data_IF_565333629872
#
_entry.id   IF_565333629872
#
_cell.length_a   1.000
_cell.length_b   1.000
_cell.length_c   1.000
_cell.angle_alpha   90.00
_cell.angle_beta   90.00
_cell.angle_gamma   90.00
#
_symmetry.space_group_name_H-M   'P 1'
#
loop_
_entity.id
_entity.type
_entity.pdbx_description
1 polymer ?
#
# COMPACT_ATOMS: atom_id res chain seq x y z
N UNK A 1 -58.55 1.32 16.30
CA UNK A 1 -58.84 2.80 15.94
C UNK A 1 -57.70 2.99 16.96
N UNK A 2 -56.32 3.84 16.05
CA UNK A 2 -56.33 4.50 15.00
C UNK A 2 -54.58 4.62 14.73
N UNK A 3 -54.67 4.58 13.35
CA UNK A 3 -53.00 4.61 12.78
C UNK A 3 -52.61 6.48 13.34
N UNK A 4 -51.73 6.67 13.26
CA UNK A 4 -50.94 7.71 12.79
C UNK A 4 -49.63 8.28 12.28
N UNK A 5 -49.80 7.96 11.05
CA UNK A 5 -49.32 7.76 9.80
C UNK A 5 -48.52 9.60 9.82
N UNK A 6 -47.01 9.82 10.18
CA UNK A 6 -46.22 10.64 10.04
C UNK A 6 -45.27 10.84 8.94
N UNK A 7 -45.48 10.44 7.55
CA UNK A 7 -45.21 10.92 6.60
C UNK A 7 -43.46 11.36 6.22
N UNK A 8 -43.06 10.56 5.88
CA UNK A 8 -41.28 10.74 5.67
C UNK A 8 -41.42 11.30 4.01
N UNK A 9 -41.23 12.49 3.75
CA UNK A 9 -40.76 12.64 2.88
C UNK A 9 -40.08 13.82 2.55
N UNK A 10 -38.59 13.01 1.95
CA UNK A 10 -38.01 13.36 0.65
C UNK A 10 -37.27 15.10 1.07
N UNK A 11 -36.35 14.97 1.42
CA UNK A 11 -35.20 16.56 0.71
C UNK A 11 -33.97 15.98 0.87
N UNK A 12 -33.53 15.09 0.08
CA UNK A 12 -31.87 14.58 0.39
C UNK A 12 -31.24 14.37 -0.59
N UNK A 13 -31.69 14.74 -2.33
CA UNK A 13 -31.15 14.47 -3.36
C UNK A 13 -30.04 15.85 -3.52
N UNK A 14 -30.42 16.89 -3.21
CA UNK A 14 -29.44 17.69 -3.96
C UNK A 14 -27.87 18.12 -2.59
N UNK A 15 -28.28 18.12 -1.65
CA UNK A 15 -27.02 18.19 -0.56
C UNK A 15 -25.76 17.50 -0.51
N UNK A 16 -26.30 15.75 -0.87
CA UNK A 16 -25.08 14.89 -0.73
C UNK A 16 -24.50 14.82 -1.78
N UNK A 17 -24.65 15.47 -2.90
CA UNK A 17 -23.90 15.26 -4.34
C UNK A 17 -22.95 16.42 -3.92
N UNK A 18 -23.26 17.69 -3.31
CA UNK A 18 -21.44 18.99 -2.91
C UNK A 18 -21.53 18.43 -1.76
N UNK A 19 -21.87 17.52 -0.92
CA UNK A 19 -20.32 17.16 0.24
C UNK A 19 -20.17 16.14 -0.24
N UNK A 20 -19.87 15.32 -0.99
CA UNK A 20 -19.78 14.30 -1.99
C UNK A 20 -18.42 14.79 -2.53
N UNK A 21 -18.55 15.62 -3.82
CA UNK A 21 -18.00 16.65 -4.55
C UNK A 21 -16.95 17.54 -3.25
N UNK A 22 -16.92 18.04 -2.59
CA UNK A 22 -16.14 18.73 -1.15
C UNK A 22 -15.04 17.73 -1.11
N UNK A 23 -15.79 16.61 -0.31
CA UNK A 23 -14.60 14.98 0.01
C UNK A 23 -13.44 15.10 -1.01
N UNK A 24 -13.90 14.62 -2.13
CA UNK A 24 -13.55 14.21 -3.06
C UNK A 24 -12.34 15.04 -3.37
N UNK A 25 -13.05 16.51 -3.50
CA UNK A 25 -11.81 18.05 -3.82
C UNK A 25 -10.65 17.95 -2.44
N UNK A 26 -11.34 17.55 -1.16
CA UNK A 26 -10.55 17.53 0.42
C UNK A 26 -9.59 16.42 0.28
N UNK A 27 -10.07 14.96 -0.31
CA UNK A 27 -9.35 13.91 -0.75
C UNK A 27 -8.03 13.89 -1.30
N UNK A 28 -8.21 14.63 -3.12
CA UNK A 28 -7.38 15.03 -3.73
C UNK A 28 -6.16 16.18 -3.57
N UNK A 29 -6.54 17.33 -2.47
CA UNK A 29 -5.43 18.08 -1.73
C UNK A 29 -5.10 17.34 -1.26
N UNK A 30 -5.32 16.53 -0.31
CA UNK A 30 -4.69 15.34 0.96
C UNK A 30 -3.43 14.60 0.05
N UNK A 31 -4.34 13.91 -0.53
CA UNK A 31 -3.15 13.07 -1.37
C UNK A 31 -2.17 13.83 -2.16
N UNK A 32 -2.42 14.98 -2.61
CA UNK A 32 -1.31 15.73 -2.97
C UNK A 32 -0.31 16.44 -2.45
N UNK A 33 -0.79 16.75 -1.13
CA UNK A 33 0.16 17.42 -0.11
C UNK A 33 0.93 16.61 0.74
N UNK A 34 0.48 15.27 0.98
CA UNK A 34 1.06 14.34 1.75
C UNK A 34 2.02 13.87 0.30
N UNK A 35 1.77 14.00 -0.81
CA UNK A 35 3.15 13.42 -1.88
C UNK A 35 3.94 14.55 -2.00
N UNK A 36 3.83 15.45 -1.61
CA UNK A 36 4.50 16.98 -1.71
C UNK A 36 5.93 16.60 -0.75
N UNK A 37 4.76 16.41 0.45
CA UNK A 37 6.05 16.01 1.43
C UNK A 37 6.78 14.60 1.67
N UNK A 38 6.15 13.67 1.29
CA UNK A 38 6.59 12.59 1.27
C UNK A 38 7.83 12.61 0.10
N UNK A 39 7.98 13.52 -1.04
CA UNK A 39 8.87 13.61 -1.84
C UNK A 39 10.27 14.44 -1.62
N UNK A 40 9.61 15.48 -0.05
CA UNK A 40 10.70 16.21 0.64
C UNK A 40 11.21 15.29 1.40
N UNK A 41 10.60 14.57 2.17
CA UNK A 41 11.24 13.80 3.00
C UNK A 41 11.99 13.13 2.37
N UNK A 42 12.09 11.90 0.80
CA UNK A 42 13.05 11.20 0.25
C UNK A 42 13.95 12.20 -0.63
N UNK A 43 14.01 13.59 -0.51
CA UNK A 43 15.21 14.28 -1.03
C UNK A 43 16.06 14.70 0.31
N UNK A 44 15.31 14.77 1.27
CA UNK A 44 16.05 15.17 2.87
C UNK A 44 16.84 13.73 3.10
N UNK A 45 16.36 12.67 3.16
CA UNK A 45 16.86 11.43 3.29
C UNK A 45 17.79 10.99 2.54
N UNK A 46 18.19 11.11 1.39
CA UNK A 46 19.16 10.96 0.42
C UNK A 46 20.06 11.76 0.76
N UNK A 47 21.05 11.14 0.94
CA UNK A 47 22.42 12.07 1.86
C UNK A 47 23.98 11.44 0.00
N UNK A 48 24.16 10.05 0.50
CA UNK A 48 25.41 9.58 -0.26
C UNK A 48 24.87 8.06 -0.29
N UNK A 49 23.94 6.98 0.33
CA UNK A 49 23.80 6.16 0.07
C UNK A 49 22.24 5.72 -1.22
N UNK A 50 22.11 5.11 -1.96
CA UNK A 50 20.95 4.94 -2.58
C UNK A 50 19.60 4.48 -1.93
N UNK A 51 18.62 4.80 -1.95
CA UNK A 51 17.17 4.66 -1.11
C UNK A 51 16.68 3.42 -1.89
N UNK A 52 16.54 2.12 -0.72
CA UNK A 52 16.07 0.88 -1.37
C UNK A 52 14.43 0.69 -0.54
N UNK A 53 14.36 -0.73 -0.23
CA UNK A 53 12.89 -1.11 -0.60
C UNK A 53 12.51 -1.25 1.28
N UNK A 54 13.88 -1.00 2.03
CA UNK A 54 13.67 -0.99 3.54
C UNK A 54 13.69 -0.27 4.16
N UNK A 55 13.51 1.31 3.62
CA UNK A 55 13.29 2.51 3.72
C UNK A 55 11.59 2.80 4.17
N UNK A 56 11.49 3.38 5.27
CA UNK A 56 9.98 3.52 5.34
C UNK A 56 9.70 4.61 4.81
N UNK A 57 10.50 6.17 4.67
CA UNK A 57 10.00 6.96 3.71
C UNK A 57 9.86 6.77 2.29
N UNK A 58 10.23 5.75 1.48
CA UNK A 58 9.99 5.06 0.33
C UNK A 58 8.75 4.21 0.15
N UNK A 59 8.39 3.51 1.39
CA UNK A 59 7.53 2.20 1.37
C UNK A 59 6.24 3.61 1.64
N UNK A 60 6.29 4.66 1.93
CA UNK A 60 4.97 5.53 2.66
C UNK A 60 4.94 6.46 1.20
N UNK A 61 5.95 6.50 0.67
CA UNK A 61 6.21 7.33 -1.04
C UNK A 61 5.11 6.31 -2.03
N UNK A 62 5.82 4.91 -2.18
CA UNK A 62 5.14 4.39 -2.97
C UNK A 62 3.82 4.03 -3.20
N UNK A 63 2.96 3.96 -1.39
CA UNK A 63 1.97 3.89 -1.46
C UNK A 63 0.95 4.88 -1.65
N UNK A 64 1.70 6.32 -1.03
CA UNK A 64 1.21 7.50 -1.71
C UNK A 64 0.84 7.42 -3.38
N UNK A 65 1.99 7.53 -4.03
CA UNK A 65 1.74 7.11 -5.16
C UNK A 65 0.99 6.38 -6.01
N UNK A 66 0.76 4.93 -5.36
CA UNK A 66 -0.18 3.69 -5.82
C UNK A 66 -1.69 4.61 -5.48
N UNK A 67 -2.09 4.95 -4.37
CA UNK A 67 -3.47 5.61 -4.16
C UNK A 67 -3.85 6.62 -5.32
N UNK A 68 -2.49 7.65 -5.17
CA UNK A 68 -2.51 8.43 -6.46
C UNK A 68 -3.38 8.04 -7.71
N UNK A 69 -2.43 7.23 -8.36
CA UNK A 69 -2.41 6.91 -9.48
C UNK A 69 -4.06 5.79 -9.48
N UNK A 70 -4.15 5.03 -8.32
CA UNK A 70 -5.60 4.05 -8.51
C UNK A 70 -6.82 5.39 -7.87
N UNK A 71 -6.62 6.53 -7.82
CA UNK A 71 -7.56 8.03 -7.46
C UNK A 71 -8.67 7.56 -8.58
N UNK A 72 -9.89 6.88 -7.61
CA UNK A 72 -11.01 7.24 -8.79
C UNK A 72 -10.88 6.85 -10.06
N UNK A 73 -10.30 5.36 -9.95
CA UNK A 73 -10.10 4.91 -11.22
C UNK A 73 -11.59 4.16 -11.42
N UNK A 74 -11.54 3.65 -12.56
CA UNK A 74 -13.04 3.24 -13.43
C UNK A 74 -12.87 1.83 -12.88
N UNK A 75 -14.09 1.05 -12.35
CA UNK A 75 -14.39 -0.41 -12.03
C UNK A 75 -13.99 -1.06 -13.24
N UNK A 76 -13.98 -2.45 -12.86
CA UNK A 76 -13.73 -3.76 -13.84
C UNK A 76 -15.22 -3.51 -14.78
N UNK A 77 -14.75 -3.17 -16.18
CA UNK A 77 -15.53 -3.26 -17.18
C UNK A 77 -16.21 -4.33 -17.81
N UNK A 78 -15.63 -5.81 -16.89
CA UNK A 78 -15.94 -6.62 -17.64
C UNK A 78 -16.60 -7.83 -16.57
N UNK A 79 -17.53 -8.24 -16.78
CA UNK A 79 -18.38 -9.49 -16.17
C UNK A 79 -17.48 -10.86 -16.29
N UNK A 80 -16.90 -11.02 -17.10
CA UNK A 80 -15.99 -12.10 -17.67
C UNK A 80 -14.64 -11.78 -16.54
N UNK A 81 -14.25 -11.01 -16.53
CA UNK A 81 -12.68 -11.35 -15.62
C UNK A 81 -12.53 -11.88 -14.09
N UNK A 82 -12.52 -12.90 -14.79
CA UNK A 82 -12.32 -13.86 -13.39
C UNK A 82 -10.55 -13.63 -12.86
N UNK A 83 -9.77 -13.08 -13.28
CA UNK A 83 -8.20 -13.45 -12.84
C UNK A 83 -7.64 -11.70 -12.64
N UNK A 84 -8.43 -10.68 -11.94
CA UNK A 84 -7.57 -9.79 -11.88
C UNK A 84 -8.48 -8.55 -11.46
N UNK A 85 -8.76 -7.33 -10.83
CA UNK A 85 -9.09 -6.47 -10.67
C UNK A 85 -8.47 -5.46 -11.74
N UNK A 86 -9.03 -4.59 -12.44
CA UNK A 86 -8.47 -3.48 -13.36
C UNK A 86 -7.93 -2.57 -12.31
N UNK A 87 -6.51 -2.05 -12.54
CA UNK A 87 -5.35 -1.36 -11.75
C UNK A 87 -5.00 -0.35 -12.27
N UNK A 88 -4.34 0.38 -11.76
CA UNK A 88 -3.79 1.66 -12.43
C UNK A 88 -1.97 1.01 -13.30
N UNK A 89 -1.53 0.06 -13.04
CA UNK A 89 -0.70 -0.49 -14.12
C UNK A 89 -1.48 -0.87 -15.56
N UNK A 90 -2.86 -1.42 -15.75
CA UNK A 90 -3.23 -1.40 -17.03
C UNK A 90 -3.40 -0.06 -18.04
N UNK A 91 -3.97 1.16 -17.30
CA UNK A 91 -3.39 2.81 -17.60
C UNK A 91 -2.00 2.70 -17.96
N UNK A 92 -1.42 2.81 -16.97
CA UNK A 92 0.22 2.76 -17.29
C UNK A 92 0.88 2.20 -18.33
N UNK A 93 0.58 0.67 -18.66
CA UNK A 93 0.75 -0.22 -19.71
C UNK A 93 0.60 0.38 -21.10
N UNK A 94 -0.80 1.16 -21.27
CA UNK A 94 -1.15 1.90 -22.47
C UNK A 94 -0.65 3.11 -22.80
N UNK A 95 -1.02 3.93 -21.99
CA UNK A 95 -0.45 5.50 -21.69
C UNK A 95 0.98 5.66 -21.76
N UNK A 96 2.14 4.63 -21.58
CA UNK A 96 3.19 4.93 -21.44
C UNK A 96 3.94 3.89 -22.38
N UNK A 97 3.20 3.03 -23.32
CA UNK A 97 3.90 2.57 -24.36
C UNK A 97 4.53 3.21 -25.36
N UNK A 98 4.24 4.63 -25.45
CA UNK A 98 4.95 5.46 -26.35
C UNK A 98 6.20 6.35 -25.60
N UNK A 99 6.39 6.16 -24.43
CA UNK A 99 7.85 6.50 -23.78
C UNK A 99 9.20 5.48 -24.47
N UNK A 100 10.04 6.28 -25.08
CA UNK A 100 11.37 5.52 -25.52
C UNK A 100 11.61 4.78 -24.79
N UNK A 101 11.86 3.59 -25.36
CA UNK A 101 13.00 2.87 -24.22
C UNK A 101 12.72 2.70 -23.28
N UNK A 102 11.12 2.53 -22.59
CA UNK A 102 10.43 2.21 -21.32
C UNK A 102 10.59 0.69 -20.94
N UNK A 103 10.40 0.57 -19.71
CA UNK A 103 10.17 -0.73 -19.36
C UNK A 103 9.27 -1.17 -19.07
N UNK A 104 7.87 -0.72 -19.67
CA UNK A 104 6.63 -1.62 -19.46
C UNK A 104 6.57 -2.90 -20.18
N UNK A 105 6.88 -3.32 -21.64
CA UNK A 105 7.32 -4.41 -21.76
C UNK A 105 8.15 -5.43 -21.13
N UNK A 106 9.23 -5.32 -20.46
CA UNK A 106 10.22 -5.77 -19.64
C UNK A 106 9.04 -6.22 -18.16
N UNK A 107 8.49 -5.53 -17.36
CA UNK A 107 7.87 -5.79 -16.34
C UNK A 107 6.74 -7.14 -16.99
N UNK A 108 5.92 -6.47 -18.06
CA UNK A 108 5.27 -7.43 -18.71
C UNK A 108 5.13 -8.96 -18.65
N UNK A 109 6.83 -8.87 -19.13
CA UNK A 109 7.20 -10.44 -19.23
C UNK A 109 7.96 -11.37 -17.75
N UNK A 110 7.27 -10.23 -17.41
CA UNK A 110 8.70 -10.62 -15.93
C UNK A 110 7.05 -11.74 -15.42
N UNK A 111 8.54 -13.60 -15.12
CA UNK A 111 7.77 -14.46 -14.68
C UNK A 111 7.40 -14.52 -13.04
N UNK A 112 7.62 -13.71 -12.55
CA UNK A 112 7.46 -13.89 -10.90
C UNK A 112 7.00 -12.61 -10.25
N UNK A 113 6.32 -12.15 -11.13
CA UNK A 113 5.42 -10.62 -11.04
C UNK A 113 3.58 -11.04 -12.27
N UNK A 114 2.85 -11.96 -11.50
CA UNK A 114 1.57 -12.41 -12.39
C UNK A 114 0.65 -11.18 -12.23
N UNK A 115 0.07 -10.44 -11.06
CA UNK A 115 -0.78 -9.47 -10.75
C UNK A 115 -0.75 -8.01 -11.33
N UNK A 116 -1.79 -7.60 -11.27
CA UNK A 116 -1.86 -6.09 -12.33
C UNK A 116 -1.00 -5.10 -11.50
N UNK A 117 -1.50 -5.76 -9.80
CA UNK A 117 -1.34 -4.76 -8.94
C UNK A 117 0.39 -4.81 -8.76
N UNK A 118 1.10 -6.17 -8.52
CA UNK A 118 2.40 -6.60 -8.98
C UNK A 118 3.13 -6.23 -9.89
N UNK A 119 2.81 -5.90 -10.83
CA UNK A 119 3.55 -5.45 -11.84
C UNK A 119 3.48 -3.65 -12.17
N UNK A 120 2.28 -2.59 -11.23
CA UNK A 120 2.19 -1.75 -10.85
C UNK A 120 3.44 -1.04 -9.79
N UNK A 121 3.48 -1.77 -8.95
CA UNK A 121 4.55 -1.50 -7.73
C UNK A 121 5.99 -1.61 -8.32
N UNK A 122 6.31 -3.03 -9.44
CA UNK A 122 7.23 -2.89 -10.22
C UNK A 122 7.63 -2.25 -10.84
N UNK A 123 6.93 -1.45 -11.62
CA UNK A 123 7.10 -0.25 -12.44
C UNK A 123 7.53 0.94 -11.19
N UNK A 124 6.89 1.21 -10.46
CA UNK A 124 7.09 2.37 -9.79
C UNK A 124 8.89 2.11 -9.21
N UNK A 125 9.22 1.11 -9.14
CA UNK A 125 10.64 0.93 -8.53
C UNK A 125 11.36 1.01 -10.43
N UNK A 126 11.22 0.64 -10.99
CA UNK A 126 11.99 0.37 -12.25
C UNK A 126 11.61 1.82 -12.42
N UNK A 127 10.64 2.58 -12.45
CA UNK A 127 10.97 4.05 -13.96
C UNK A 127 11.42 5.10 -12.50
N UNK A 128 11.54 4.72 -10.92
CA UNK A 128 12.36 5.42 -10.15
C UNK A 128 13.82 5.11 -10.68
N UNK A 129 14.22 4.05 -10.41
CA UNK A 129 15.97 3.15 -10.86
C UNK A 129 16.00 4.20 -12.30
N UNK A 130 15.03 3.88 -12.65
CA UNK A 130 15.53 4.46 -14.71
C UNK A 130 15.54 6.20 -14.46
N UNK A 131 15.17 7.18 -13.35
CA UNK A 131 14.88 8.53 -13.11
C UNK A 131 13.83 9.21 -13.70
N UNK A 132 13.72 8.45 -13.96
CA UNK A 132 12.11 8.81 -15.28
C UNK A 132 10.81 8.69 -14.84
N UNK A 133 10.83 8.79 -13.96
CA UNK A 133 9.25 8.92 -13.00
C UNK A 133 8.22 9.55 -13.57
N UNK A 134 8.72 11.51 -13.46
CA UNK A 134 8.12 12.38 -13.89
C UNK A 134 8.19 12.13 -15.53
N UNK A 135 9.01 11.92 -16.45
CA UNK A 135 8.69 12.13 -17.97
C UNK A 135 7.66 11.09 -18.52
N UNK A 136 7.69 9.62 -17.76
CA UNK A 136 6.18 8.73 -17.73
C UNK A 136 4.96 9.61 -17.26
N UNK A 137 4.81 9.83 -16.29
CA UNK A 137 3.57 10.72 -16.08
C UNK A 137 3.31 11.55 -16.92
N UNK A 138 3.74 12.37 -17.20
CA UNK A 138 3.60 13.44 -18.10
C UNK A 138 3.27 13.13 -19.67
N UNK A 139 4.14 11.81 -20.53
CA UNK A 139 3.71 11.14 -21.21
C UNK A 139 2.05 10.95 -21.45
N UNK A 140 1.62 10.03 -19.97
CA UNK A 140 0.50 9.32 -19.91
C UNK A 140 -0.79 10.45 -19.91
N UNK A 141 -0.30 11.37 -19.30
CA UNK A 141 -1.64 12.70 -19.43
C UNK A 141 -1.53 13.34 -20.53
N UNK A 142 -0.47 13.50 -21.48
CA UNK A 142 -0.77 13.48 -22.35
C UNK A 142 -1.23 13.11 -23.37
N UNK A 143 -2.05 11.68 -23.75
CA UNK A 143 -2.95 10.93 -23.74
C UNK A 143 -4.22 10.94 -23.30
N UNK A 144 -4.96 12.11 -23.41
CA UNK A 144 -6.05 12.44 -22.33
C UNK A 144 -7.33 11.37 -22.64
N UNK A 145 -7.40 11.03 -24.16
CA UNK A 145 -8.45 9.40 -24.62
C UNK A 145 -7.87 8.71 -23.47
N UNK A 146 -7.11 7.94 -23.38
CA UNK A 146 -6.90 6.64 -22.77
C UNK A 146 -7.27 7.11 -21.04
N UNK A 147 -6.38 8.32 -20.83
CA UNK A 147 -6.70 8.50 -19.15
C UNK A 147 -7.79 9.18 -18.55
N UNK A 148 -9.04 9.07 -19.69
CA UNK A 148 -10.34 9.86 -19.69
C UNK A 148 -10.91 8.00 -19.80
N UNK A 149 -10.51 7.46 -20.27
CA UNK A 149 -11.07 5.76 -20.47
C UNK A 149 -10.78 4.96 -19.14
N UNK A 150 -10.14 5.67 -18.35
CA UNK A 150 -9.80 4.55 -16.98
C UNK A 150 -9.87 5.14 -15.65
N UNK A 151 -9.90 6.99 -15.65
CA UNK A 151 -10.20 7.49 -14.48
C UNK A 151 -12.18 8.35 -14.61
N UNK A 152 -12.29 8.05 -13.49
CA UNK A 152 -14.04 8.81 -13.42
C UNK A 152 -13.80 10.12 -13.23
N UNK A 153 -14.14 10.69 -13.29
CA UNK A 153 -14.81 12.56 -13.08
C UNK A 153 -14.20 12.94 -11.75
N UNK A 154 -13.43 14.01 -11.80
CA UNK A 154 -12.53 14.56 -10.16
C UNK A 154 -11.69 13.57 -9.61
N UNK A 155 -11.00 12.84 -10.87
CA UNK A 155 -10.38 11.46 -10.53
C UNK A 155 -8.36 12.98 -10.40
N UNK A 156 -7.57 12.58 -9.78
CA UNK A 156 -6.44 12.92 -9.73
C UNK A 156 -5.81 13.53 -10.95
N UNK A 157 -6.06 12.16 -11.90
CA UNK A 157 -4.95 12.05 -12.95
C UNK A 157 -6.15 13.08 -14.10
N UNK A 158 -6.95 13.43 -14.02
CA UNK A 158 -8.03 14.32 -14.71
C UNK A 158 -8.11 16.13 -14.27
N UNK A 159 -7.07 16.01 -13.54
CA UNK A 159 -7.53 17.58 -12.84
C UNK A 159 -6.18 18.24 -12.82
N UNK A 160 -6.13 19.60 -12.33
CA UNK A 160 -4.84 20.63 -12.12
C UNK A 160 -3.60 19.67 -10.84
N UNK A 161 -4.17 18.87 -10.24
CA UNK A 161 -3.52 18.22 -9.32
C UNK A 161 -2.52 17.36 -9.71
N UNK A 162 -2.61 16.89 -11.38
CA UNK A 162 -1.88 16.36 -12.28
C UNK A 162 -0.84 16.27 -12.61
N UNK A 163 -0.86 17.96 -12.50
CA UNK A 163 0.32 18.93 -13.29
C UNK A 163 1.45 19.16 -12.06
N UNK A 164 0.26 19.66 -11.18
CA UNK A 164 1.56 19.61 -9.39
C UNK A 164 2.11 18.04 -9.29
N UNK A 165 1.59 17.15 -9.39
CA UNK A 165 2.46 15.73 -9.10
C UNK A 165 3.33 15.67 -9.95
N UNK A 166 3.51 16.12 -11.53
CA UNK A 166 4.71 15.58 -12.38
C UNK A 166 5.41 16.92 -12.45
N UNK A 167 5.16 18.39 -11.56
CA UNK A 167 6.73 19.06 -10.95
C UNK A 167 6.93 18.30 -9.85
N UNK A 168 6.23 17.59 -9.01
CA UNK A 168 7.05 16.76 -7.23
C UNK A 168 8.00 15.80 -7.81
N UNK A 169 7.24 15.04 -8.93
CA UNK A 169 8.08 14.10 -9.35
C UNK A 169 9.59 14.46 -10.29
N UNK A 170 9.35 15.52 -10.79
CA UNK A 170 10.99 15.73 -11.47
C UNK A 170 12.08 16.23 -10.43
N UNK A 171 11.68 16.00 -8.69
CA UNK A 171 12.77 16.26 -7.85
C UNK A 171 13.61 14.66 -7.56
N UNK A 172 12.66 13.66 -7.68
CA UNK A 172 12.90 12.85 -7.79
C UNK A 172 14.32 11.88 -8.57
N UNK A 173 14.40 12.58 -9.67
CA UNK A 173 15.82 12.35 -10.48
C UNK A 173 16.56 12.69 -9.67
N UNK A 174 16.77 13.67 -8.53
CA UNK A 174 18.23 13.62 -8.58
C UNK A 174 18.32 12.65 -6.78
N UNK A 175 17.72 11.67 -6.97
CA UNK A 175 17.61 10.90 -5.69
C UNK A 175 18.23 9.26 -6.92
N UNK A 176 19.57 8.38 -5.96
CA UNK A 176 19.69 6.96 -6.20
C UNK A 176 18.85 6.36 -5.98
N UNK A 177 18.37 4.95 -6.61
CA UNK A 177 17.19 4.21 -6.06
C UNK A 177 17.84 2.64 -6.31
N UNK A 178 17.99 2.01 -5.33
CA UNK A 178 18.50 0.29 -5.78
C UNK A 178 17.28 -0.46 -4.71
N UNK A 179 16.77 -1.14 -5.70
CA UNK A 179 15.64 -2.36 -5.56
C UNK A 179 15.70 -3.64 -6.00
N UNK A 180 15.20 -4.22 -4.99
CA UNK A 180 15.21 -5.46 -5.52
C UNK A 180 14.05 -6.40 -5.95
N UNK A 181 13.56 -6.61 -7.29
CA UNK A 181 12.77 -6.79 -7.64
C UNK A 181 11.95 -8.35 -7.47
N UNK A 182 12.29 -8.61 -6.37
CA UNK A 182 12.37 -10.03 -5.74
C UNK A 182 11.53 -10.00 -4.52
N UNK A 183 10.83 -11.21 -4.08
CA UNK A 183 9.70 -11.17 -2.82
C UNK A 183 8.46 -10.77 -2.76
N UNK A 184 8.04 -10.83 -1.46
CA UNK A 184 6.77 -10.27 -0.88
C UNK A 184 6.14 -9.17 -1.49
N UNK A 185 7.37 -8.27 -1.54
CA UNK A 185 7.05 -6.78 -1.63
C UNK A 185 6.13 -6.41 -2.84
N UNK A 186 6.36 -7.38 -3.45
CA UNK A 186 5.26 -7.33 -4.90
C UNK A 186 4.87 -8.02 -5.43
N UNK A 187 3.95 -8.94 -4.47
CA UNK A 187 3.02 -10.04 -4.75
C UNK A 187 1.71 -8.93 -4.45
N UNK A 188 1.50 -8.14 -4.32
CA UNK A 188 0.18 -7.22 -4.13
C UNK A 188 -1.11 -7.56 -3.62
N UNK A 189 -0.60 -8.32 -2.39
CA UNK A 189 -1.64 -9.03 -1.48
C UNK A 189 -1.59 -8.23 -0.50
N UNK A 190 -1.03 -7.31 0.22
CA UNK A 190 -1.00 -6.31 1.16
C UNK A 190 -0.99 -5.13 0.45
N UNK A 191 -2.51 -4.25 1.13
CA UNK A 191 -3.35 -3.41 1.15
C UNK A 191 -2.47 -1.87 1.20
N UNK A 192 -2.70 -0.96 0.16
CA UNK A 192 -2.01 -0.02 0.66
C UNK A 192 -2.50 0.87 1.75
N UNK A 193 -1.28 1.34 2.46
CA UNK A 193 -1.00 1.94 3.34
C UNK A 193 -0.60 3.29 4.02
N UNK A 194 -1.46 4.38 3.79
CA UNK A 194 -0.09 5.50 4.22
C UNK A 194 -0.32 6.01 5.13
N UNK A 195 0.74 6.08 5.73
CA UNK A 195 1.33 6.83 7.60
C UNK A 195 1.36 7.94 7.36
N UNK A 196 0.32 8.74 7.48
CA UNK A 196 0.52 10.54 7.66
C UNK A 196 0.91 10.63 8.71
N UNK A 197 1.48 10.37 9.72
CA UNK A 197 2.07 10.35 11.06
C UNK A 197 3.32 11.73 11.00
N UNK A 198 4.30 11.33 9.70
CA UNK A 198 5.43 12.32 9.58
C UNK A 198 4.86 13.65 8.94
N UNK A 199 3.46 13.57 8.40
CA UNK A 199 3.61 14.55 7.60
C UNK A 199 2.35 15.67 8.68
N UNK A 200 1.96 15.52 9.91
CA UNK A 200 1.25 15.99 10.50
C UNK A 200 1.96 17.11 11.31
N UNK A 201 3.16 17.07 11.11
CA UNK A 201 4.34 17.51 12.03
C UNK A 201 4.83 18.62 10.67
N UNK A 202 4.72 18.08 9.03
CA UNK A 202 5.02 18.95 8.20
C UNK A 202 4.21 19.98 7.67
N UNK A 203 2.88 19.96 8.27
CA UNK A 203 1.75 21.05 7.79
C UNK A 203 2.21 21.86 8.71
N UNK A 204 2.46 22.11 10.23
CA UNK A 204 3.09 23.20 11.05
C UNK A 204 3.99 23.76 10.52
N UNK A 205 4.92 22.93 9.59
CA UNK A 205 6.46 23.78 9.01
C UNK A 205 6.28 24.67 8.12
N UNK A 206 5.23 24.11 6.82
CA UNK A 206 5.14 24.84 5.82
C UNK A 206 4.50 25.95 6.23
N UNK A 207 3.79 26.51 6.79
CA UNK A 207 2.66 28.11 7.24
C UNK A 207 3.84 29.35 7.38
N UNK A 208 5.73 28.95 7.28
CA UNK A 208 6.40 29.93 7.51
C UNK A 208 6.65 30.41 6.42
N UNK A 209 6.24 29.62 4.75
CA UNK A 209 6.56 30.32 3.84
C UNK A 209 5.46 31.42 3.05
N UNK A 210 4.10 31.15 3.46
CA UNK A 210 3.11 32.58 3.12
C UNK A 210 4.03 33.73 3.71
N UNK A 211 4.61 33.60 4.69
CA UNK A 211 5.35 34.74 5.59
C UNK A 211 6.37 35.40 4.82
N UNK A 212 6.68 34.89 3.26
CA UNK A 212 7.94 35.38 2.70
C UNK A 212 7.10 36.50 1.58
N UNK A 213 5.83 35.93 1.02
CA UNK A 213 5.05 36.97 0.35
C UNK A 213 4.55 38.30 0.92
N UNK A 214 4.36 38.18 2.15
CA UNK A 214 3.98 39.27 3.06
C UNK A 214 5.07 40.86 3.25
N UNK A 215 6.64 39.37 3.59
CA UNK A 215 7.66 40.91 3.34
C UNK A 215 7.78 41.44 2.14
N UNK A 216 7.97 41.05 1.05
CA UNK A 216 8.02 41.30 -0.39
C UNK A 216 6.78 42.69 -0.54
N UNK A 217 6.11 42.74 -0.04
CA UNK A 217 4.86 43.59 -0.44
C UNK A 217 5.28 44.88 0.93
N UNK A 218 6.16 44.84 1.64
CA UNK A 218 6.46 46.09 2.82
C UNK A 218 7.73 46.94 2.41
N UNK A 219 8.77 46.40 1.37
CA UNK A 219 9.74 47.37 1.10
C UNK A 219 9.73 47.90 -0.25
N UNK A 220 8.64 48.21 -1.10
CA UNK A 220 8.45 48.88 -2.14
C UNK A 220 8.02 50.73 -1.88
N UNK A 221 8.75 51.27 -1.44
CA UNK A 221 9.06 52.88 -0.99
C UNK A 221 10.25 53.62 -1.50
N UNK A 222 10.88 53.54 -2.65
CA UNK A 222 12.00 54.21 -2.53
C UNK A 222 11.43 55.08 -3.91
N UNK A 223 11.23 57.04 -3.25
CA UNK A 223 11.05 57.79 -3.92
C UNK A 223 11.53 59.15 -3.27
N UNK A 224 12.77 59.55 -3.35
CA UNK A 224 13.12 61.28 -3.25
C UNK A 224 12.30 62.05 -3.61
N UNK A 225 11.16 62.61 -2.30
CA UNK A 225 11.09 64.39 -2.44
C UNK A 225 11.00 64.78 -1.15
N UNK A 226 11.53 66.21 -1.45
CA UNK A 226 10.97 67.31 -0.05
C UNK A 226 10.28 68.18 0.48
N UNK A 227 9.60 67.59 1.30
CA UNK A 227 8.85 68.74 2.41
C UNK A 227 8.82 68.66 3.57
N UNK A 228 9.27 70.07 4.21
CA UNK A 228 8.66 69.59 5.47
C UNK A 228 7.20 69.95 6.94
N UNK A 229 6.97 69.52 7.57
CA UNK A 229 5.76 69.92 8.49
C UNK A 229 4.14 69.09 7.86
N UNK A 230 4.32 68.01 8.62
CA UNK A 230 3.36 67.73 9.49
C UNK A 230 3.22 66.44 10.95
N UNK A 231 2.95 67.25 11.64
CA UNK A 231 3.43 66.27 13.09
C UNK A 231 2.30 65.45 13.33
N UNK A 232 1.60 64.83 12.63
CA UNK A 232 0.31 63.29 12.53
C UNK A 232 0.90 62.08 11.77
N UNK A 233 1.85 62.02 12.36
CA UNK A 233 1.54 60.13 11.96
C UNK A 233 1.47 59.22 13.11
N UNK A 234 0.27 58.24 13.37
CA UNK A 234 -0.02 57.23 13.62
C UNK A 234 0.93 56.56 13.76
N UNK A 235 1.76 56.57 15.27
CA UNK A 235 2.74 55.14 15.12
C UNK A 235 1.79 54.12 15.20
N UNK A 236 1.83 53.76 14.06
CA UNK A 236 1.93 51.66 14.10
C UNK A 236 2.67 51.44 14.92
N UNK A 237 1.84 51.53 16.29
CA UNK A 237 2.66 51.17 17.79
C UNK A 237 3.10 49.59 17.53
N UNK A 238 4.11 49.57 18.14
CA UNK A 238 4.71 47.92 18.59
C UNK A 238 3.93 47.18 19.03
N UNK A 239 2.16 47.78 19.56
CA UNK A 239 1.20 46.62 19.85
C UNK A 239 0.47 46.35 18.55
N UNK A 240 0.64 47.02 17.43
CA UNK A 240 0.00 46.01 16.54
C UNK A 240 0.96 44.73 15.79
N UNK A 241 2.42 45.18 16.21
CA UNK A 241 3.02 44.03 15.76
C UNK A 241 3.21 43.18 16.97
N UNK A 242 2.87 42.75 18.27
CA UNK A 242 2.43 42.65 19.50
C UNK A 242 1.30 41.35 19.17
N UNK A 243 0.23 42.18 18.67
CA UNK A 243 -0.98 41.85 18.49
C UNK A 243 -1.09 40.51 17.14
N UNK A 244 -0.46 40.81 16.46
CA UNK A 244 0.10 39.94 15.16
C UNK A 244 0.58 38.51 15.65
N UNK A 245 1.64 39.36 16.80
CA UNK A 245 2.40 37.77 16.80
C UNK A 245 2.02 37.12 17.44
N UNK A 246 0.94 37.98 18.34
CA UNK A 246 0.09 36.80 19.51
C UNK A 246 -0.95 36.03 18.96
N UNK A 247 -1.76 36.63 18.06
CA UNK A 247 -2.49 35.83 17.24
C UNK A 247 -1.99 34.98 16.47
N UNK A 248 -0.94 35.45 16.32
CA UNK A 248 -0.01 34.03 14.76
C UNK A 248 0.40 32.80 16.21
N UNK A 249 1.11 33.11 17.37
CA UNK A 249 1.19 32.53 18.46
C UNK A 249 -0.23 31.32 18.61
N UNK A 250 -1.39 32.13 18.64
CA UNK A 250 -2.80 31.35 19.17
C UNK A 250 -2.93 30.44 18.08
N UNK A 251 -2.94 31.09 17.25
CA UNK A 251 -3.27 30.37 15.61
C UNK A 251 -2.33 29.33 15.67
N UNK A 252 -1.18 28.90 16.04
CA UNK A 252 0.03 28.17 16.10
C UNK A 252 -0.25 26.82 17.28
N UNK A 253 -1.02 27.60 18.36
CA UNK A 253 -1.17 26.73 19.48
C UNK A 253 -2.54 26.05 19.41
N UNK A 254 -3.28 26.54 18.33
CA UNK A 254 -5.03 25.61 18.31
C UNK A 254 -4.69 24.63 17.26
N UNK A 255 -3.50 24.63 16.52
CA UNK A 255 -3.22 23.63 15.33
C UNK A 255 -2.49 22.40 16.18
N UNK A 256 -1.55 22.82 16.77
CA UNK A 256 -1.11 22.19 17.31
C UNK A 256 -1.85 20.92 18.95
N UNK A 257 -2.65 21.96 19.46
CA UNK A 257 -3.82 21.37 20.16
C UNK A 257 -4.58 20.21 19.66
N UNK A 258 -5.00 20.91 18.24
CA UNK A 258 -5.90 19.74 17.63
C UNK A 258 -5.06 18.76 17.17
N UNK A 259 -4.04 18.80 16.94
CA UNK A 259 -2.76 17.80 16.12
C UNK A 259 -2.66 16.83 17.43
N UNK A 260 -2.47 17.34 18.88
CA UNK A 260 -2.20 16.49 20.19
C UNK A 260 -3.60 15.62 20.23
N UNK A 261 -4.62 15.96 19.99
CA UNK A 261 -5.61 15.23 20.25
C UNK A 261 -5.98 14.62 19.30
N UNK A 262 -5.70 14.73 18.29
CA UNK A 262 -5.86 13.60 16.86
C UNK A 262 -4.85 13.11 17.39
N UNK A 263 -3.56 12.39 17.49
CA UNK A 263 -2.53 11.78 17.89
C UNK A 263 -2.95 10.93 19.04
N UNK A 264 -3.62 11.60 20.24
CA UNK A 264 -4.11 10.65 21.57
C UNK A 264 -5.40 9.70 20.82
N UNK A 265 -5.74 10.26 20.20
CA UNK A 265 -7.18 9.76 20.04
C UNK A 265 -6.84 8.31 18.80
N UNK A 266 -5.81 8.36 17.62
CA UNK A 266 -5.20 7.90 16.77
C UNK A 266 -4.40 6.61 17.81
N UNK A 267 -3.71 6.99 18.69
CA UNK A 267 -3.54 6.20 20.03
C UNK A 267 -4.08 5.03 20.44
N UNK A 268 -5.28 5.78 20.89
CA UNK A 268 -6.56 4.97 21.50
C UNK A 268 -7.28 4.35 20.36
N UNK A 269 -7.27 4.21 19.52
CA UNK A 269 -7.86 3.55 18.15
C UNK A 269 -6.83 2.37 18.15
N UNK A 270 -5.25 2.98 17.45
CA UNK A 270 -4.29 1.34 17.74
C UNK A 270 -4.71 0.81 18.65
N UNK A 271 -4.47 1.15 19.89
CA UNK A 271 -4.44 -0.09 20.88
C UNK A 271 -5.66 -1.05 21.12
N UNK A 272 -6.80 -0.64 20.78
CA UNK A 272 -8.58 -1.17 20.55
C UNK A 272 -7.96 -2.12 19.55
N UNK A 273 -7.77 -1.54 18.79
CA UNK A 273 -7.27 -2.84 17.08
C UNK A 273 -6.56 -3.74 18.00
N UNK A 274 -5.59 -3.23 18.24
CA UNK A 274 -4.21 -4.33 18.52
C UNK A 274 -4.98 -5.64 19.71
N UNK A 275 -5.96 -4.99 20.86
CA UNK A 275 -6.79 -5.72 21.80
C UNK A 275 -7.64 -6.37 20.93
N UNK A 276 -8.49 -6.03 19.72
CA UNK A 276 -9.69 -7.51 19.14
C UNK A 276 -8.80 -7.99 18.25
N UNK A 277 -7.48 -7.54 17.67
CA UNK A 277 -6.75 -8.97 17.11
C UNK A 277 -5.83 -9.98 17.72
N UNK A 278 -5.36 -8.94 18.79
CA UNK A 278 -4.87 -10.22 19.71
C UNK A 278 -5.79 -11.24 20.44
N UNK A 279 -7.23 -10.80 20.20
CA UNK A 279 -8.45 -11.69 21.02
C UNK A 279 -8.72 -12.17 19.49
N UNK A 280 -8.85 -12.14 18.51
CA UNK A 280 -9.00 -13.13 17.51
C UNK A 280 -8.11 -14.10 17.48
N UNK A 281 -6.45 -13.41 17.71
CA UNK A 281 -5.40 -14.53 16.97
C UNK A 281 -5.29 -15.41 18.37
N UNK A 282 -5.76 -15.03 19.56
CA UNK A 282 -5.97 -16.42 20.47
C UNK A 282 -7.22 -17.09 19.89
N UNK A 283 -8.14 -16.92 19.57
CA UNK A 283 -9.26 -17.54 19.23
C UNK A 283 -8.83 -18.44 18.12
N UNK A 284 -8.17 -18.06 17.12
CA UNK A 284 -7.86 -18.86 16.34
C UNK A 284 -6.61 -19.98 16.55
N UNK A 285 -6.11 -19.72 17.55
CA UNK A 285 -4.69 -20.29 18.16
C UNK A 285 -5.64 -21.66 18.62
N UNK A 286 -6.96 -21.49 19.68
CA UNK A 286 -7.58 -22.47 19.94
C UNK A 286 -8.48 -22.84 19.16
N UNK A 287 -9.02 -22.64 17.94
CA UNK A 287 -9.36 -23.61 16.82
C UNK A 287 -8.07 -24.08 16.34
N UNK A 288 -7.04 -23.65 16.20
CA UNK A 288 -6.20 -24.99 15.24
C UNK A 288 -5.78 -25.78 16.37
N UNK A 289 -5.21 -25.95 17.24
CA UNK A 289 -5.17 -26.62 18.51
C UNK A 289 -6.48 -27.74 18.82
N UNK A 290 -7.56 -27.32 18.69
CA UNK A 290 -8.62 -27.79 18.34
C UNK A 290 -8.73 -28.91 16.89
N UNK A 291 -8.67 -28.08 16.13
CA UNK A 291 -8.66 -29.11 14.76
C UNK A 291 -7.46 -30.32 15.10
N UNK A 292 -6.23 -29.58 15.24
CA UNK A 292 -4.93 -30.48 15.61
C UNK A 292 -5.30 -31.83 15.93
N UNK A 293 -5.79 -31.43 17.64
CA UNK A 293 -6.12 -32.71 18.67
C UNK A 293 -7.69 -33.77 18.25
N UNK A 294 -8.49 -33.20 17.09
CA UNK A 294 -9.51 -33.47 16.65
C UNK A 294 -8.77 -34.71 15.18
N UNK A 295 -8.12 -34.06 14.25
CA UNK A 295 -7.63 -35.02 13.74
C UNK A 295 -6.84 -36.01 13.93
N UNK A 296 -5.98 -35.63 15.02
CA UNK A 296 -4.97 -36.84 15.64
C UNK A 296 -5.77 -37.94 16.60
N UNK A 297 -7.15 -37.57 16.62
CA UNK A 297 -7.94 -38.41 17.23
C UNK A 297 -8.60 -39.42 16.14
N UNK A 298 -9.17 -38.76 14.89
CA UNK A 298 -9.36 -39.81 13.63
C UNK A 298 -8.19 -40.74 13.08
N UNK A 299 -7.10 -40.19 13.44
CA UNK A 299 -6.04 -40.76 12.88
C UNK A 299 -5.63 -41.89 13.33
N UNK A 300 -6.13 -41.97 14.82
CA UNK A 300 -5.93 -43.21 16.02
C UNK A 300 -7.31 -44.15 15.28
N UNK A 301 -8.00 -43.30 15.66
CA UNK A 301 -9.24 -44.29 15.36
C UNK A 301 -9.30 -44.99 13.84
N UNK A 302 -8.65 -44.62 13.03
CA UNK A 302 -8.41 -45.00 11.49
C UNK A 302 -7.20 -46.10 11.65
N UNK A 303 -6.50 -45.77 12.09
CA UNK A 303 -5.32 -46.96 12.65
C UNK A 303 -5.90 -48.17 13.36
N UNK A 304 -6.76 -47.90 14.31
CA UNK A 304 -7.24 -48.88 14.70
C UNK A 304 -8.17 -49.80 14.07
N UNK A 305 -8.92 -49.35 12.72
CA UNK A 305 -9.54 -50.14 12.10
C UNK A 305 -8.53 -51.07 10.82
N UNK A 306 -7.48 -50.12 10.69
CA UNK A 306 -6.71 -51.00 9.90
C UNK A 306 -6.08 -52.19 10.50
N UNK A 307 -5.68 -52.04 11.71
CA UNK A 307 -5.31 -53.22 12.64
C UNK A 307 -6.46 -54.17 12.46
N UNK A 308 -7.75 -53.87 13.28
CA UNK A 308 -8.95 -54.76 13.03
C UNK A 308 -9.25 -55.79 11.56
N UNK A 309 -9.15 -54.80 10.56
CA UNK A 309 -9.41 -55.56 8.77
C UNK A 309 -7.86 -56.41 9.06
N UNK A 310 -6.87 -56.30 9.24
CA UNK A 310 -5.29 -56.74 9.15
C UNK A 310 -5.83 -58.05 9.84
N UNK A 311 -6.39 -57.84 10.95
CA UNK A 311 -6.53 -58.93 12.15
C UNK A 311 -7.60 -60.28 11.27
N UNK A 312 -8.66 -59.41 10.36
CA UNK A 312 -9.44 -60.11 10.24
C UNK A 312 -9.59 -60.71 8.74
N UNK A 313 -8.60 -60.38 8.15
CA UNK A 313 -7.84 -60.32 6.49
C UNK A 313 -6.44 -61.81 6.92
N UNK A 314 -6.38 -62.30 8.16
CA UNK A 314 -5.59 -62.84 8.99
C UNK A 314 -5.92 -64.41 8.86
N UNK A 315 -7.22 -63.97 9.63
CA UNK A 315 -7.73 -65.32 10.01
C UNK A 315 -8.81 -65.68 9.02
N UNK A 316 -8.77 -65.13 7.58
CA UNK A 316 -9.43 -65.54 6.40
C UNK A 316 -8.63 -66.56 5.31
N UNK A 317 -7.17 -65.93 5.68
CA UNK A 317 -6.54 -67.15 5.10
C UNK A 317 -6.03 -68.64 5.76
N UNK A 318 -6.35 -69.68 5.05
CA UNK A 318 -6.89 -70.57 5.56
C UNK A 318 -5.33 -71.22 6.10
N UNK A 319 -4.58 -71.55 7.32
CA UNK A 319 -3.30 -72.28 7.46
C UNK A 319 -3.43 -73.46 7.07
N UNK A 320 -2.82 -73.70 5.81
CA UNK A 320 -2.60 -75.31 5.56
C UNK A 320 -1.49 -75.70 6.29
N UNK A 321 -1.69 -76.28 7.79
CA UNK A 321 -0.32 -76.56 8.86
C UNK A 321 0.14 -78.11 7.93
N UNK A 322 1.22 -78.20 7.99
CA UNK A 322 2.49 -79.25 7.79
C UNK A 322 3.09 -79.12 8.47
N UNK A 323 3.87 -79.53 9.71
CA UNK A 323 4.88 -79.51 10.83
C UNK A 323 5.92 -79.89 9.95
N UNK A 324 6.92 -79.62 9.43
CA UNK A 324 8.14 -80.28 9.16
C UNK A 324 9.19 -78.47 10.00
N UNK A 325 9.54 -79.09 11.02
CA UNK A 325 10.91 -78.94 11.51
C UNK A 325 12.30 -79.30 10.54
N UNK A 326 13.06 -78.70 10.13
CA UNK A 326 14.15 -78.68 9.58
C UNK A 326 14.71 -78.27 8.19
N UNK A 327 15.38 -77.25 8.46
CA UNK A 327 16.02 -76.75 7.54
C UNK A 327 15.88 -76.23 6.29
N UNK A 328 16.06 -74.74 5.91
CA UNK A 328 17.15 -74.70 4.56
C UNK A 328 17.06 -72.94 4.68
N UNK A 329 17.91 -72.73 4.53
CA UNK A 329 17.92 -71.15 4.47
C UNK A 329 18.15 -70.56 3.42
N UNK A 330 17.94 -68.89 2.98
CA UNK A 330 16.80 -68.28 2.11
C UNK A 330 16.01 -68.46 0.97
N UNK A 331 14.90 -67.28 1.08
CA UNK A 331 14.49 -66.49 0.04
C UNK A 331 13.65 -65.22 0.65
N UNK A 332 14.30 -64.19 0.29
CA UNK A 332 13.56 -62.88 0.71
C UNK A 332 12.98 -62.52 -0.24
N UNK A 333 11.69 -62.20 -0.43
CA UNK A 333 11.05 -61.75 -1.69
C UNK A 333 9.60 -60.82 -1.33
N UNK A 334 9.81 -59.51 -1.14
CA UNK A 334 8.98 -58.22 -0.17
C UNK A 334 7.47 -58.44 -1.30
N UNK A 335 6.35 -59.03 -1.42
CA UNK A 335 5.37 -58.10 -2.23
C UNK A 335 5.03 -57.10 -1.86
N UNK A 336 5.39 -55.79 -2.50
CA UNK A 336 5.34 -54.24 -2.49
C UNK A 336 4.07 -54.19 -2.68
N UNK A 337 3.08 -53.75 -1.96
CA UNK A 337 1.56 -53.07 -2.63
C UNK A 337 1.89 -51.52 -1.93
N UNK A 338 2.32 -50.66 -2.64
CA UNK A 338 2.58 -49.25 -2.94
C UNK A 338 1.18 -48.48 -3.38
N UNK A 339 0.37 -48.26 -2.01
CA UNK A 339 -0.04 -46.91 -1.45
C UNK A 339 0.54 -45.30 -1.60
N UNK A 340 0.52 -44.31 -2.14
CA UNK A 340 1.13 -43.23 -1.82
C UNK A 340 0.79 -42.38 -1.21
N UNK A 341 1.61 -42.01 0.20
CA UNK A 341 0.98 -41.44 0.91
C UNK A 341 1.53 -39.72 0.62
N UNK A 342 0.22 -38.99 0.59
CA UNK A 342 0.83 -37.60 0.28
C UNK A 342 0.79 -36.78 1.90
N UNK A 343 2.26 -36.27 1.19
CA UNK A 343 2.34 -35.32 2.45
C UNK A 343 4.06 -35.38 3.36
N UNK A 344 4.99 -35.40 2.99
CA UNK A 344 5.88 -34.28 4.02
C UNK A 344 6.97 -33.56 2.78
N UNK A 345 6.01 -32.41 2.49
CA UNK A 345 6.90 -31.23 2.64
C UNK A 345 6.59 -30.41 3.11
N UNK A 346 8.00 -30.21 4.03
CA UNK A 346 8.85 -28.97 4.87
C UNK A 346 9.73 -29.09 5.14
N UNK A 347 10.68 -28.32 4.44
CA UNK A 347 11.91 -27.80 5.31
C UNK A 347 13.14 -28.56 5.80
N UNK A 348 14.66 -28.44 5.20
CA UNK A 348 15.36 -27.42 5.40
C UNK A 348 16.41 -27.41 4.75
N UNK A 349 17.21 -27.00 3.97
CA UNK A 349 18.93 -26.57 4.03
C UNK A 349 19.89 -27.67 4.40
N UNK A 350 21.16 -27.90 3.68
CA UNK A 350 21.95 -26.81 2.69
C UNK A 350 23.13 -27.70 2.23
N UNK A 351 23.71 -27.00 1.47
CA UNK A 351 25.25 -26.95 0.85
C UNK A 351 26.11 -28.21 0.06
N UNK A 352 26.10 -27.28 -0.93
CA UNK A 352 27.54 -27.68 -1.65
C UNK A 352 27.90 -28.96 -2.21
N UNK A 353 28.26 -29.49 -2.93
CA UNK A 353 29.27 -29.27 -3.97
C UNK A 353 29.13 -29.91 -5.34
N UNK A 354 30.28 -30.32 -6.60
CA UNK A 354 29.95 -29.53 -8.01
C UNK A 354 30.02 -31.03 -8.56
N UNK A 355 29.70 -30.61 -10.46
CA UNK A 355 30.18 -31.42 -11.61
C UNK A 355 29.40 -32.14 -12.06
N UNK A 356 28.91 -31.65 -13.40
CA UNK A 356 28.82 -32.54 -14.44
C UNK A 356 27.84 -33.33 -14.74
N UNK A 357 27.49 -33.12 -16.43
CA UNK A 357 27.56 -33.89 -17.61
C UNK A 357 27.00 -32.85 -18.41
N UNK A 358 27.50 -32.94 -19.83
CA UNK A 358 27.18 -32.12 -20.73
C UNK A 358 26.23 -33.61 -21.75
N UNK A 359 25.23 -32.71 -21.96
CA UNK A 359 25.24 -32.57 -23.74
C UNK A 359 24.05 -31.40 -23.91
#
# INVERSE_FOLDING_TARGET
MEASFVQTIMALGLSSKKASSRNVAVERRNLITVCRFSVKTLLEKYTAEPIDDSSEEFVNFAAILEQILSHRFKGPVSWFSSDGQRGFWDYIRLACSKVPNNCVGSIENMENISTARAKGRAWIRVALMEKRMSEYITTALRDTRTTRRFYDSGAIMLREEATVLTGMLIGLSAIDFSFCLKGEVLDGKTPVVIDYTPYLKFTQSYDYLTDEEERHSAESSTSEDNSPEHPYLPLVTDEDSWYSKWHKMEQKFRIVYAQKGYLEELVRLRESQLKDLEAENRRLQLQLEEAAAQNQREKRELEGVILELQEQLTGLIPGDHAPLAQGSKEITTPLVNQWPSLGTLHRAEGVSDPKRYRR
#
